data_IF_828188353830
#
_entry.id   IF_828188353830
#
_cell.length_a   1.000
_cell.length_b   1.000
_cell.length_c   1.000
_cell.angle_alpha   90.00
_cell.angle_beta   90.00
_cell.angle_gamma   90.00
#
_symmetry.space_group_name_H-M   'P 1'
#
loop_
_entity.id
_entity.type
_entity.pdbx_description
1 polymer ?
#
# COMPACT_ATOMS: atom_id res chain seq x y z
N UNK A 1 46.13 31.55 13.99
CA UNK A 1 45.66 30.75 12.60
C UNK A 1 45.19 31.91 12.01
N UNK A 2 44.82 32.33 10.69
CA UNK A 2 43.76 32.97 9.96
C UNK A 2 42.91 32.53 9.31
N UNK A 3 41.85 31.65 9.74
CA UNK A 3 40.39 31.65 9.04
C UNK A 3 39.96 31.80 7.85
N UNK A 4 40.14 31.21 7.22
CA UNK A 4 39.92 31.94 5.69
C UNK A 4 38.61 31.59 5.53
N UNK A 5 37.79 32.49 5.37
CA UNK A 5 36.44 32.48 4.65
C UNK A 5 35.84 32.60 3.62
N UNK A 6 35.16 31.42 2.75
CA UNK A 6 35.09 31.10 1.78
C UNK A 6 34.37 31.74 1.10
N UNK A 7 34.86 32.23 -0.38
CA UNK A 7 33.92 32.96 -1.07
C UNK A 7 33.01 32.80 -1.72
N UNK A 8 32.23 33.59 -2.36
CA UNK A 8 30.68 33.28 -2.64
C UNK A 8 30.59 32.24 -3.67
N UNK A 9 31.57 32.25 -4.55
CA UNK A 9 31.55 31.07 -5.51
C UNK A 9 31.31 29.34 -4.76
N UNK A 10 32.71 29.79 -3.23
CA UNK A 10 32.61 28.32 -2.80
C UNK A 10 31.63 28.04 -1.76
N UNK A 11 30.58 29.19 -1.23
CA UNK A 11 29.71 28.72 -0.81
C UNK A 11 28.50 28.28 -1.64
N UNK A 12 28.34 28.94 -2.31
CA UNK A 12 27.24 28.37 -3.02
C UNK A 12 27.27 26.58 -3.84
N UNK A 13 28.48 26.44 -3.75
CA UNK A 13 29.08 25.24 -4.22
C UNK A 13 28.96 23.90 -3.59
N UNK A 14 28.90 24.68 -2.25
CA UNK A 14 28.76 24.53 -0.87
C UNK A 14 26.97 23.55 -1.05
N UNK A 15 26.10 24.62 -0.49
CA UNK A 15 25.43 24.51 -0.43
C UNK A 15 24.75 24.10 -1.58
N UNK A 16 24.91 23.46 -2.85
CA UNK A 16 24.19 22.91 -4.00
C UNK A 16 24.34 21.48 -3.67
N UNK A 17 25.69 21.21 -3.34
CA UNK A 17 26.48 19.88 -2.77
C UNK A 17 25.28 19.16 -1.62
N UNK A 18 25.70 20.31 -0.53
CA UNK A 18 24.46 20.08 0.59
C UNK A 18 22.81 19.43 0.70
N UNK A 19 22.56 20.62 -0.78
CA UNK A 19 20.70 20.84 -1.41
C UNK A 19 21.07 18.74 -1.92
N UNK A 20 21.56 19.23 -3.08
CA UNK A 20 22.10 17.47 -3.59
C UNK A 20 22.15 16.54 -2.46
N UNK A 21 22.64 16.51 -1.75
CA UNK A 21 23.03 15.20 -0.55
C UNK A 21 21.88 15.29 0.29
N UNK A 22 21.21 16.03 0.24
CA UNK A 22 20.25 15.84 1.13
C UNK A 22 18.48 15.63 0.81
N UNK A 23 18.64 16.26 -1.44
CA UNK A 23 17.62 15.11 -2.51
C UNK A 23 18.29 13.42 -1.86
N UNK A 24 19.55 13.69 -2.60
CA UNK A 24 19.72 12.07 -2.56
C UNK A 24 19.38 11.43 -1.08
N UNK A 25 19.45 11.73 -0.41
CA UNK A 25 19.17 10.95 1.16
C UNK A 25 18.16 10.77 1.13
N UNK A 26 17.01 11.69 0.91
CA UNK A 26 15.85 11.68 1.02
C UNK A 26 15.14 10.71 -0.16
N UNK A 27 15.27 10.65 -0.97
CA UNK A 27 15.14 10.06 -1.99
C UNK A 27 15.15 8.56 -1.54
N UNK A 28 16.49 8.52 -1.00
CA UNK A 28 16.43 6.76 -0.54
C UNK A 28 16.35 6.53 0.75
N UNK A 29 15.86 7.30 1.15
CA UNK A 29 14.82 6.61 2.86
C UNK A 29 12.97 6.80 1.94
N UNK A 30 12.69 7.60 1.08
CA UNK A 30 11.28 7.45 0.44
C UNK A 30 11.24 5.66 -0.66
N UNK A 31 12.87 5.66 -0.88
CA UNK A 31 12.92 4.09 -1.43
C UNK A 31 12.72 3.16 -0.53
N UNK A 32 13.42 3.51 0.68
CA UNK A 32 13.69 2.26 1.92
C UNK A 32 11.82 2.14 2.17
N UNK A 33 11.34 3.01 2.44
CA UNK A 33 9.95 3.12 3.25
C UNK A 33 8.93 2.36 2.20
N UNK A 34 9.17 2.58 0.76
CA UNK A 34 8.56 1.64 -0.28
C UNK A 34 8.73 0.55 -0.02
N UNK A 35 9.79 0.53 0.22
CA UNK A 35 10.20 -1.73 0.46
C UNK A 35 9.70 -2.10 1.25
N UNK A 36 9.83 -1.12 2.62
CA UNK A 36 9.16 -2.20 3.83
C UNK A 36 7.73 -1.95 3.84
N UNK A 37 6.94 -1.31 3.22
CA UNK A 37 5.67 -1.45 2.55
C UNK A 37 5.45 -2.15 2.34
N UNK A 38 5.84 -2.69 1.00
CA UNK A 38 5.86 -3.47 0.26
C UNK A 38 5.94 -4.79 0.53
N UNK A 39 7.01 -4.75 1.83
CA UNK A 39 7.07 -6.54 2.21
C UNK A 39 5.67 -6.75 3.36
N UNK A 40 5.59 -5.72 4.03
CA UNK A 40 4.35 -5.07 5.04
C UNK A 40 3.14 -5.61 4.08
N UNK A 41 3.18 -5.11 3.43
CA UNK A 41 1.68 -4.96 2.42
C UNK A 41 1.70 -6.50 1.92
N UNK A 42 2.74 -7.07 1.28
CA UNK A 42 2.52 -8.52 0.32
C UNK A 42 2.11 -9.47 1.81
N UNK A 43 2.72 -9.28 3.32
CA UNK A 43 1.83 -9.92 4.44
C UNK A 43 0.26 -9.51 4.71
N UNK A 44 0.11 -8.38 4.76
CA UNK A 44 -1.37 -8.29 5.27
C UNK A 44 -2.13 -8.15 4.00
N UNK A 45 -1.76 -8.24 2.65
CA UNK A 45 -2.33 -9.34 1.76
C UNK A 45 -2.65 -10.58 1.56
N UNK A 46 -1.90 -11.27 2.01
CA UNK A 46 -2.26 -12.50 2.22
C UNK A 46 -3.41 -12.97 3.37
N UNK A 47 -3.09 -12.59 4.35
CA UNK A 47 -3.70 -12.22 5.44
C UNK A 47 -5.65 -12.25 5.05
N UNK A 48 -5.45 -11.06 4.70
CA UNK A 48 -6.65 -11.07 4.07
C UNK A 48 -7.50 -11.68 3.15
N UNK A 49 -6.33 -12.45 2.24
CA UNK A 49 -6.41 -13.53 1.43
C UNK A 49 -7.18 -14.65 2.16
N UNK A 50 -6.42 -15.13 3.30
CA UNK A 50 -6.89 -16.12 3.99
C UNK A 50 -8.19 -15.88 4.24
N UNK A 51 -8.61 -15.18 4.94
CA UNK A 51 -10.03 -15.04 5.59
C UNK A 51 -10.81 -14.46 4.19
N UNK A 52 -10.87 -13.96 3.24
CA UNK A 52 -12.07 -13.53 2.46
C UNK A 52 -12.25 -14.90 1.44
N UNK A 53 -11.49 -16.10 1.23
CA UNK A 53 -11.22 -17.41 0.82
C UNK A 53 -11.97 -18.02 1.90
N UNK A 54 -12.89 -17.65 3.08
CA UNK A 54 -13.47 -18.65 4.09
C UNK A 54 -14.95 -18.07 4.01
N UNK A 55 -16.00 -18.42 4.81
CA UNK A 55 -17.11 -18.20 4.92
C UNK A 55 -17.87 -17.60 5.83
N UNK A 56 -17.37 -17.35 6.94
CA UNK A 56 -17.34 -16.16 8.13
C UNK A 56 -18.05 -14.88 7.41
N UNK A 57 -18.53 -14.07 8.56
CA UNK A 57 -18.79 -12.67 8.10
C UNK A 57 -17.61 -11.80 7.80
N UNK A 58 -16.70 -12.08 8.83
CA UNK A 58 -15.31 -11.61 8.67
C UNK A 58 -14.97 -11.78 6.98
N UNK A 59 -14.85 -12.87 6.71
CA UNK A 59 -14.81 -13.33 4.85
C UNK A 59 -15.21 -12.58 3.98
N UNK A 60 -16.65 -12.02 3.92
CA UNK A 60 -17.54 -11.09 3.59
C UNK A 60 -17.04 -9.47 3.72
N UNK A 61 -16.39 -9.39 5.02
CA UNK A 61 -16.04 -7.67 5.08
C UNK A 61 -14.51 -7.95 4.10
N UNK A 62 -13.50 -8.62 4.65
CA UNK A 62 -12.33 -8.76 3.82
C UNK A 62 -12.60 -9.28 2.13
N UNK A 63 -13.05 -9.84 2.02
CA UNK A 63 -13.59 -9.85 0.10
C UNK A 63 -14.22 -8.32 -0.73
N UNK A 64 -15.13 -7.64 0.57
CA UNK A 64 -15.41 -6.15 0.30
C UNK A 64 -14.27 -5.50 -0.16
N UNK A 65 -13.20 -5.79 1.17
CA UNK A 65 -12.32 -4.36 1.31
C UNK A 65 -11.34 -4.68 0.04
N UNK A 66 -11.02 -5.87 -0.59
CA UNK A 66 -10.12 -6.25 -1.38
C UNK A 66 -10.82 -6.12 -2.78
N UNK A 67 -11.91 -6.53 -3.17
CA UNK A 67 -12.64 -5.70 -3.95
C UNK A 67 -12.76 -4.21 -4.50
N UNK A 68 -12.46 -3.60 -3.35
CA UNK A 68 -12.63 -1.81 -3.07
C UNK A 68 -11.10 -1.41 -3.73
N UNK A 69 -10.04 -2.08 -3.44
CA UNK A 69 -8.80 -2.03 -3.54
C UNK A 69 -8.60 -1.74 -5.21
N UNK A 70 -9.40 -2.96 -5.91
CA UNK A 70 -9.42 -3.60 -6.79
C UNK A 70 -10.10 -2.80 -8.20
N UNK A 71 -11.37 -2.44 -7.48
CA UNK A 71 -12.37 -1.53 -8.08
C UNK A 71 -13.23 -0.89 -7.13
N UNK A 72 -12.66 0.32 -6.58
CA UNK A 72 -13.46 1.05 -6.19
C UNK A 72 -14.46 2.09 -6.88
N UNK A 73 -14.89 2.03 -7.83
CA UNK A 73 -15.78 2.70 -8.54
C UNK A 73 -16.98 1.75 -8.50
N UNK A 74 -16.35 0.40 -8.60
CA UNK A 74 -17.84 -0.81 -8.33
C UNK A 74 -17.96 -1.01 -6.99
N UNK A 75 -17.10 -0.53 -6.67
CA UNK A 75 -17.18 -1.34 -5.03
C UNK A 75 -16.13 -0.52 -3.86
N UNK A 76 -17.13 0.37 -3.86
CA UNK A 76 -16.92 1.68 -3.30
C UNK A 76 -16.62 1.10 -1.12
N UNK A 77 -15.64 1.65 -1.25
CA UNK A 77 -15.00 1.25 0.42
C UNK A 77 -16.03 2.10 1.49
N UNK A 78 -16.76 0.57 2.09
CA UNK A 78 -17.47 1.69 3.19
C UNK A 78 -16.83 1.29 4.41
N UNK A 79 -16.52 2.52 4.91
CA UNK A 79 -15.40 2.83 6.10
C UNK A 79 -16.10 1.74 7.50
N UNK A 80 -17.29 1.33 7.77
CA UNK A 80 -17.84 0.92 8.71
C UNK A 80 -17.23 -0.84 8.66
N UNK A 81 -16.70 -1.67 7.86
CA UNK A 81 -16.42 -2.52 7.60
C UNK A 81 -15.38 -2.80 8.30
N UNK A 82 -14.42 -1.60 8.45
CA UNK A 82 -13.07 -1.87 8.99
C UNK A 82 -13.29 -1.84 10.66
N UNK A 83 -14.65 -1.52 11.11
CA UNK A 83 -14.81 -1.86 12.60
C UNK A 83 -15.07 -2.68 12.90
N UNK A 84 -15.62 -4.13 12.08
CA UNK A 84 -16.38 -5.01 12.51
C UNK A 84 -15.48 -6.17 12.48
N UNK A 85 -14.54 -5.91 11.98
CA UNK A 85 -13.92 -7.51 11.92
C UNK A 85 -12.54 -7.50 13.01
N UNK A 86 -11.80 -8.15 12.87
CA UNK A 86 -11.05 -8.36 13.82
C UNK A 86 -10.00 -7.29 13.93
N UNK A 87 -9.08 -7.12 15.26
CA UNK A 87 -7.80 -6.06 14.82
C UNK A 87 -6.88 -6.38 13.78
N UNK A 88 -6.39 -7.71 14.03
CA UNK A 88 -5.18 -8.15 13.34
C UNK A 88 -5.86 -8.08 12.01
N UNK A 89 -7.32 -7.88 11.20
CA UNK A 89 -7.52 -8.21 10.28
C UNK A 89 -7.53 -6.05 9.61
N UNK A 90 -8.13 -5.67 10.39
CA UNK A 90 -8.13 -3.93 10.53
C UNK A 90 -6.51 -3.57 10.13
N UNK A 91 -5.87 -3.81 11.02
CA UNK A 91 -4.54 -3.69 10.75
C UNK A 91 -4.17 -3.89 9.36
N UNK A 92 -4.29 -5.61 8.82
CA UNK A 92 -4.29 -5.93 7.75
C UNK A 92 -4.82 -5.03 6.35
N UNK A 93 -6.24 -4.57 6.95
CA UNK A 93 -6.53 -3.74 5.64
C UNK A 93 -5.97 -2.33 5.75
N UNK A 94 -5.46 -1.19 6.59
CA UNK A 94 -4.85 -0.84 6.62
C UNK A 94 -3.68 -0.68 6.05
N UNK A 95 -2.91 -1.71 6.08
CA UNK A 95 -1.67 -1.78 5.31
C UNK A 95 -1.98 -1.92 4.03
N UNK A 96 -3.00 -2.42 3.78
CA UNK A 96 -3.26 -2.94 2.06
C UNK A 96 -3.71 -1.68 1.67
N UNK A 97 -4.35 -0.90 2.08
CA UNK A 97 -4.80 0.45 1.59
C UNK A 97 -3.89 1.32 1.13
N UNK A 98 -3.04 1.60 2.87
CA UNK A 98 -1.66 2.32 2.39
C UNK A 98 -0.79 2.05 1.14
N UNK A 99 -0.20 0.42 1.37
CA UNK A 99 0.24 0.25 0.10
C UNK A 99 -0.37 0.42 -1.44
N UNK A 100 -1.56 0.06 -1.60
CA UNK A 100 -2.16 0.56 -2.83
C UNK A 100 -2.15 1.83 -3.39
N UNK A 101 -2.16 2.77 -2.44
CA UNK A 101 -2.03 4.50 -2.70
C UNK A 101 -0.60 4.55 -2.96
N UNK A 102 0.17 3.82 -2.82
CA UNK A 102 2.10 4.34 -2.87
C UNK A 102 2.41 3.73 -4.19
N UNK A 103 1.92 2.32 -4.38
CA UNK A 103 2.72 1.42 -5.10
C UNK A 103 2.20 1.43 -7.01
N UNK A 104 3.17 1.44 -7.58
CA UNK A 104 3.00 1.63 -9.23
C UNK A 104 2.18 0.76 -9.90
N UNK A 105 1.80 -0.13 -9.04
CA UNK A 105 1.07 -1.64 -9.87
C UNK A 105 -0.15 -1.55 -8.91
N UNK A 106 -1.09 -2.53 -9.75
CA UNK A 106 -2.62 -3.11 -9.12
C UNK A 106 -2.16 -4.41 -8.24
N UNK A 107 -2.45 -4.28 -6.97
CA UNK A 107 -2.08 -5.31 -5.79
C UNK A 107 -2.27 -6.58 -6.36
N UNK A 108 -3.58 -7.14 -7.25
CA UNK A 108 -3.76 -8.46 -7.89
C UNK A 108 -2.56 -8.95 -8.92
N UNK A 109 -1.81 -8.04 -9.03
CA UNK A 109 -0.69 -8.48 -10.22
C UNK A 109 0.28 -9.16 -9.50
N UNK A 110 0.49 -8.82 -7.63
CA UNK A 110 1.54 -9.18 -6.70
C UNK A 110 0.88 -10.51 -6.36
N UNK A 111 -0.36 -11.16 -7.17
CA UNK A 111 -0.72 -12.49 -6.38
C UNK A 111 -0.91 -13.41 -7.95
N UNK A 112 -0.58 -14.56 -7.68
CA UNK A 112 -0.97 -15.62 -8.79
C UNK A 112 -2.49 -16.04 -9.20
N UNK A 113 -2.75 -15.69 -10.42
CA UNK A 113 -4.16 -15.64 -11.51
C UNK A 113 -4.79 -14.57 -10.26
N UNK A 114 -4.40 -13.21 -9.67
CA UNK A 114 -5.25 -11.97 -9.34
C UNK A 114 -6.44 -11.93 -9.74
N UNK A 115 -6.44 -11.72 -11.10
CA UNK A 115 -7.94 -11.25 -11.88
C UNK A 115 -8.80 -12.42 -11.33
N UNK A 116 -8.79 -13.97 -11.60
CA UNK A 116 -9.58 -14.93 -11.38
C UNK A 116 -10.02 -14.62 -10.08
N UNK A 117 -8.71 -14.24 -8.84
CA UNK A 117 -9.17 -14.67 -7.50
C UNK A 117 -10.52 -13.30 -6.64
N UNK A 118 -10.12 -12.20 -8.05
CA UNK A 118 -11.10 -10.73 -7.34
C UNK A 118 -12.46 -11.17 -8.15
N UNK A 119 -11.98 -12.00 -9.41
CA UNK A 119 -13.36 -12.11 -10.21
C UNK A 119 -14.11 -13.01 -9.42
N UNK A 120 -13.61 -13.85 -8.92
CA UNK A 120 -14.06 -15.39 -7.51
C UNK A 120 -14.65 -14.68 -6.92
N UNK A 121 -14.19 -13.48 -5.96
CA UNK A 121 -14.72 -12.96 -5.13
C UNK A 121 -15.90 -12.16 -5.49
N UNK A 122 -15.83 -11.28 -6.43
CA UNK A 122 -16.76 -10.58 -6.96
C UNK A 122 -18.21 -11.33 -7.43
N UNK A 123 -18.03 -12.29 -7.46
CA UNK A 123 -19.40 -13.56 -8.02
C UNK A 123 -19.86 -14.09 -6.74
N UNK A 124 -18.75 -14.27 -5.57
CA UNK A 124 -19.75 -14.45 -4.68
C UNK A 124 -20.47 -13.21 -3.48
N UNK A 125 -19.83 -12.16 -4.08
CA UNK A 125 -20.31 -10.70 -3.25
C UNK A 125 -21.82 -10.30 -4.24
N UNK A 126 -21.68 -10.62 -5.36
CA UNK A 126 -23.09 -10.61 -6.11
C UNK A 126 -24.24 -11.57 -5.96
N UNK A 127 -23.90 -12.71 -5.40
CA UNK A 127 -24.59 -13.76 -4.98
C UNK A 127 -24.54 -14.40 -7.01
N UNK A 128 -23.64 -14.42 -7.54
CA UNK A 128 -23.40 -14.97 -9.30
C UNK A 128 -23.90 -14.01 -10.46
N UNK A 129 -23.83 -12.54 -9.65
CA UNK A 129 -24.61 -11.83 -10.71
C UNK A 129 -23.29 -10.93 -11.04
N UNK A 130 -23.65 -10.63 -12.32
CA UNK A 130 -22.16 -9.96 -13.02
C UNK A 130 -22.94 -8.53 -13.12
#
# INVERSE_FOLDING_TARGET
MQTRMPNLSQRLSERNREALEAMLAQEAATKQRLEDLEQRGLFALQRLLEVANGLTGQSHHCRRILLAVYNGGEWPLDLTRLRVIDRDLQRAAFTVIEWSAYTGRELHEYLDDGDKLMRRFWLIETGGKE
#
